data_IF_005475820090
#
_entry.id   IF_005475820090
#
_cell.length_a   1.000
_cell.length_b   1.000
_cell.length_c   1.000
_cell.angle_alpha   90.00
_cell.angle_beta   90.00
_cell.angle_gamma   90.00
#
_symmetry.space_group_name_H-M   'P 1'
#
loop_
_entity.id
_entity.type
_entity.pdbx_description
1 polymer ?
#
# COMPACT_ATOMS: atom_id res chain seq x y z
N UNK A 1 -18.97 20.48 -35.48
CA UNK A 1 -20.23 20.00 -35.04
C UNK A 1 -21.56 20.56 -36.15
N UNK A 2 -21.85 20.58 -36.87
CA UNK A 2 -22.51 21.39 -37.95
C UNK A 2 -24.12 21.84 -36.92
N UNK A 3 -24.40 22.91 -37.32
CA UNK A 3 -25.55 23.25 -37.14
C UNK A 3 -27.37 22.46 -36.83
N UNK A 4 -27.72 22.13 -36.32
CA UNK A 4 -29.26 21.31 -36.99
C UNK A 4 -29.82 22.19 -38.33
N UNK A 5 -29.83 23.37 -38.34
CA UNK A 5 -29.95 24.10 -39.78
C UNK A 5 -29.32 23.77 -40.93
N UNK A 6 -27.63 23.47 -40.86
CA UNK A 6 -26.58 22.76 -41.48
C UNK A 6 -27.04 21.52 -41.85
N UNK A 7 -27.18 20.66 -40.74
CA UNK A 7 -27.42 19.26 -40.43
C UNK A 7 -28.46 18.63 -41.65
N UNK A 8 -29.52 19.65 -41.07
CA UNK A 8 -31.25 19.03 -42.56
C UNK A 8 -30.85 19.74 -43.20
N UNK A 9 -29.99 20.86 -43.80
CA UNK A 9 -29.98 21.11 -45.19
C UNK A 9 -29.28 20.09 -46.29
N UNK A 10 -28.17 19.29 -45.75
CA UNK A 10 -27.43 18.39 -45.97
C UNK A 10 -27.95 17.11 -46.00
N UNK A 11 -28.73 16.53 -45.20
CA UNK A 11 -29.69 15.11 -45.69
C UNK A 11 -30.43 15.75 -46.54
N UNK A 12 -31.05 16.74 -46.49
CA UNK A 12 -32.49 17.29 -47.84
C UNK A 12 -31.29 17.08 -48.98
N UNK A 13 -30.34 17.68 -49.19
CA UNK A 13 -29.65 17.57 -50.71
C UNK A 13 -29.29 15.85 -51.24
N UNK A 14 -29.02 15.17 -50.07
CA UNK A 14 -28.12 14.16 -49.88
C UNK A 14 -29.77 12.87 -50.22
N UNK A 15 -30.62 13.21 -49.88
CA UNK A 15 -31.85 12.57 -49.62
C UNK A 15 -32.95 13.08 -51.16
N UNK A 16 -32.80 14.14 -52.12
CA UNK A 16 -32.94 14.67 -52.85
C UNK A 16 -34.52 14.84 -52.23
N UNK A 17 -35.10 15.42 -51.04
CA UNK A 17 -36.12 15.38 -50.19
C UNK A 17 -36.84 17.29 -51.20
N UNK A 18 -37.87 16.97 -52.10
CA UNK A 18 -38.97 18.06 -51.97
C UNK A 18 -40.00 17.79 -50.79
N UNK A 19 -39.76 19.32 -50.39
CA UNK A 19 -41.06 19.93 -49.20
C UNK A 19 -41.85 20.07 -49.81
N UNK A 20 -41.67 20.93 -50.90
CA UNK A 20 -42.84 21.49 -51.81
C UNK A 20 -44.04 20.20 -52.14
N UNK A 21 -43.79 19.20 -52.28
CA UNK A 21 -44.61 18.37 -52.68
C UNK A 21 -45.68 18.08 -51.91
N UNK A 22 -47.02 18.34 -52.30
CA UNK A 22 -48.42 18.25 -51.38
C UNK A 22 -48.88 17.03 -51.25
N UNK A 23 -48.14 16.00 -52.60
CA UNK A 23 -48.84 14.83 -52.69
C UNK A 23 -47.76 13.58 -51.48
N UNK A 24 -47.09 13.77 -51.35
CA UNK A 24 -46.00 13.45 -50.26
C UNK A 24 -45.85 14.51 -49.09
N UNK A 25 -46.71 14.98 -48.66
CA UNK A 25 -46.63 16.34 -46.91
C UNK A 25 -46.37 15.27 -46.29
N UNK A 26 -47.06 14.29 -45.69
CA UNK A 26 -47.29 13.56 -44.82
C UNK A 26 -45.89 12.44 -44.50
N UNK A 27 -45.48 12.12 -45.56
CA UNK A 27 -43.92 11.94 -45.72
C UNK A 27 -42.77 12.78 -45.38
N UNK A 28 -42.74 13.68 -46.26
CA UNK A 28 -42.19 14.78 -46.05
C UNK A 28 -42.10 15.28 -44.40
N UNK A 29 -42.88 15.28 -43.79
CA UNK A 29 -43.16 16.05 -42.39
C UNK A 29 -42.36 14.35 -41.39
N UNK A 30 -42.98 13.16 -41.65
CA UNK A 30 -42.09 12.00 -41.00
C UNK A 30 -40.30 12.22 -41.05
N UNK A 31 -40.20 12.55 -42.24
CA UNK A 31 -38.56 12.38 -42.72
C UNK A 31 -37.52 13.88 -42.02
N UNK A 32 -38.68 14.93 -42.10
CA UNK A 32 -37.99 16.08 -41.25
C UNK A 32 -38.00 15.96 -39.87
N UNK A 33 -38.65 15.32 -38.98
CA UNK A 33 -38.78 15.05 -38.03
C UNK A 33 -37.92 14.06 -37.88
N UNK A 34 -37.53 13.03 -38.66
CA UNK A 34 -36.95 11.84 -38.44
C UNK A 34 -34.94 13.01 -38.35
N UNK A 35 -34.99 13.75 -39.23
CA UNK A 35 -33.78 14.33 -39.38
C UNK A 35 -33.35 15.01 -37.75
N UNK A 36 -34.07 15.58 -37.36
CA UNK A 36 -34.29 16.25 -36.15
C UNK A 36 -33.43 15.27 -35.24
N UNK A 37 -34.63 14.04 -35.14
CA UNK A 37 -34.27 12.84 -34.02
C UNK A 37 -32.23 12.38 -34.32
N UNK A 38 -32.40 12.26 -35.50
CA UNK A 38 -30.81 11.48 -35.75
C UNK A 38 -30.06 13.02 -35.47
N UNK A 39 -30.03 14.17 -35.60
CA UNK A 39 -29.08 15.44 -35.40
C UNK A 39 -28.57 14.95 -33.87
N UNK A 40 -29.90 15.14 -32.74
CA UNK A 40 -29.56 15.34 -31.71
C UNK A 40 -29.66 13.86 -31.01
N UNK A 41 -29.93 12.16 -31.26
CA UNK A 41 -29.02 11.35 -31.11
C UNK A 41 -27.38 11.58 -31.65
N UNK A 42 -26.96 11.60 -32.87
CA UNK A 42 -25.80 11.45 -33.29
C UNK A 42 -24.60 12.30 -32.69
N UNK A 43 -25.19 13.77 -32.41
CA UNK A 43 -24.35 15.00 -31.91
C UNK A 43 -24.78 15.57 -30.96
N UNK A 44 -25.92 15.15 -29.86
CA UNK A 44 -25.94 14.89 -28.18
C UNK A 44 -26.38 13.77 -27.66
N UNK A 45 -25.19 13.34 -27.36
CA UNK A 45 -24.90 11.57 -27.61
C UNK A 45 -24.77 11.58 -26.12
N UNK A 46 -26.22 11.72 -25.30
CA UNK A 46 -25.97 11.62 -23.72
C UNK A 46 -25.35 10.09 -23.17
N UNK A 47 -25.44 8.99 -24.24
CA UNK A 47 -25.01 8.15 -23.58
C UNK A 47 -23.43 7.68 -23.36
N UNK A 48 -22.96 8.71 -24.45
CA UNK A 48 -21.66 8.80 -23.78
C UNK A 48 -20.90 9.50 -22.49
N UNK A 49 -21.85 10.37 -21.77
CA UNK A 49 -21.93 10.70 -20.97
C UNK A 49 -22.08 10.50 -19.71
N UNK A 50 -23.46 9.53 -19.97
CA UNK A 50 -23.83 8.39 -19.18
C UNK A 50 -22.45 7.62 -18.94
N UNK A 51 -22.15 6.58 -20.21
CA UNK A 51 -21.04 5.63 -19.60
C UNK A 51 -19.78 6.19 -19.21
N UNK A 52 -19.27 7.71 -19.50
CA UNK A 52 -18.26 8.20 -18.74
C UNK A 52 -18.62 8.06 -17.55
N UNK A 53 -19.83 8.29 -16.89
CA UNK A 53 -20.00 8.75 -15.42
C UNK A 53 -20.32 7.30 -14.99
N UNK A 54 -20.67 5.82 -15.45
CA UNK A 54 -20.86 4.55 -15.21
C UNK A 54 -19.56 3.86 -14.88
N UNK A 55 -18.87 4.54 -15.63
CA UNK A 55 -17.54 3.73 -15.80
C UNK A 55 -16.68 4.64 -14.64
N UNK A 56 -16.90 5.57 -14.68
CA UNK A 56 -16.38 6.51 -13.59
C UNK A 56 -16.77 5.59 -11.93
N UNK A 57 -17.92 5.49 -11.91
CA UNK A 57 -18.41 5.12 -10.62
C UNK A 57 -18.28 3.87 -10.36
N UNK A 58 -17.77 3.20 -11.45
CA UNK A 58 -17.10 1.57 -11.33
C UNK A 58 -16.14 1.27 -10.66
N UNK A 59 -15.09 2.47 -11.15
CA UNK A 59 -13.83 2.53 -10.99
C UNK A 59 -13.69 2.93 -9.45
N UNK A 60 -14.37 4.16 -8.81
CA UNK A 60 -14.51 4.44 -7.43
C UNK A 60 -14.96 2.97 -6.75
N UNK A 61 -16.17 2.14 -6.74
CA UNK A 61 -16.25 1.08 -6.34
C UNK A 61 -15.24 0.21 -6.39
N UNK A 62 -14.90 -0.10 -7.26
CA UNK A 62 -13.48 -0.92 -7.57
C UNK A 62 -12.18 -0.65 -6.55
N UNK A 63 -12.54 0.86 -6.12
CA UNK A 63 -10.98 1.50 -5.36
C UNK A 63 -11.32 1.29 -4.24
N UNK A 64 -13.05 1.32 -3.49
CA UNK A 64 -13.52 1.28 -2.15
C UNK A 64 -13.21 -0.08 -2.03
N UNK A 65 -13.60 -0.97 -2.76
CA UNK A 65 -13.38 -2.38 -2.57
C UNK A 65 -11.94 -2.89 -2.00
N UNK A 66 -10.93 -2.36 -2.71
CA UNK A 66 -9.48 -2.28 -2.40
C UNK A 66 -9.32 -2.07 -1.28
N UNK A 67 -9.85 -1.13 -0.71
CA UNK A 67 -9.72 -0.44 0.70
C UNK A 67 -10.68 -1.12 2.15
N UNK A 68 -11.80 -2.31 1.70
CA UNK A 68 -12.29 -2.98 2.94
C UNK A 68 -11.76 -3.27 3.86
N UNK A 69 -10.71 -3.55 4.00
CA UNK A 69 -10.44 -4.32 5.53
C UNK A 69 -10.01 -2.43 6.29
N UNK A 70 -10.08 -1.17 5.85
CA UNK A 70 -9.78 0.20 6.45
C UNK A 70 -11.33 0.81 7.42
N UNK A 71 -11.20 1.40 8.56
CA UNK A 71 -11.81 1.98 9.11
C UNK A 71 -13.21 3.09 7.69
N UNK A 72 -13.95 2.74 7.91
CA UNK A 72 -15.65 3.60 7.31
C UNK A 72 -15.26 4.78 6.28
N UNK A 73 -14.78 5.37 7.43
CA UNK A 73 -14.56 7.24 7.27
C UNK A 73 -13.09 7.24 6.77
N UNK A 74 -12.13 6.74 6.97
CA UNK A 74 -10.44 6.62 6.76
C UNK A 74 -10.91 6.09 4.88
N UNK A 75 -11.97 5.06 4.75
CA UNK A 75 -11.86 4.76 3.26
C UNK A 75 -12.75 5.82 2.70
N UNK A 76 -13.85 6.31 3.24
CA UNK A 76 -14.47 7.21 1.89
C UNK A 76 -13.28 8.58 1.84
N UNK A 77 -12.58 9.04 2.96
CA UNK A 77 -12.01 9.80 2.88
C UNK A 77 -10.94 9.67 1.53
N UNK A 78 -10.41 8.66 1.81
CA UNK A 78 -9.00 8.17 0.49
C UNK A 78 -9.77 7.77 -0.72
N UNK A 79 -11.39 7.37 -0.93
CA UNK A 79 -11.98 7.07 -1.77
C UNK A 79 -12.35 8.86 -3.01
N UNK A 80 -13.24 9.54 -1.80
CA UNK A 80 -13.53 11.09 -2.16
C UNK A 80 -11.97 11.79 -2.85
N UNK A 81 -10.97 11.63 -1.68
CA UNK A 81 -9.54 12.78 -2.64
C UNK A 81 -9.92 11.83 -4.57
N UNK A 82 -9.63 10.48 -4.22
CA UNK A 82 -9.27 9.73 -5.72
C UNK A 82 -10.47 10.43 -6.88
N UNK A 83 -11.97 10.47 -6.47
CA UNK A 83 -13.07 10.96 -7.04
C UNK A 83 -12.68 12.52 -7.50
N UNK A 84 -12.32 13.17 -6.49
CA UNK A 84 -12.30 14.60 -6.96
C UNK A 84 -10.61 14.90 -7.51
N UNK A 85 -9.56 14.32 -7.15
CA UNK A 85 -7.97 14.69 -7.39
C UNK A 85 -7.51 13.29 -8.78
N UNK A 86 -8.14 12.35 -8.82
CA UNK A 86 -7.49 11.24 -9.41
C UNK A 86 -6.51 10.86 -8.77
N UNK A 87 -6.56 11.28 -7.46
CA UNK A 87 -4.74 10.56 -6.99
C UNK A 87 -5.50 9.41 -5.73
N UNK A 88 -4.53 8.40 -5.87
CA UNK A 88 -4.36 7.30 -4.74
C UNK A 88 -3.54 7.46 -3.48
N UNK A 89 -4.08 8.40 -2.91
CA UNK A 89 -3.04 8.68 -1.79
C UNK A 89 -2.55 7.46 -0.68
N UNK A 90 -3.58 6.86 -0.95
CA UNK A 90 -3.29 5.61 0.44
C UNK A 90 -1.51 4.89 -0.42
N UNK A 91 -1.67 4.84 -1.43
CA UNK A 91 -0.19 4.41 -1.87
C UNK A 91 1.03 5.71 -1.64
N UNK A 92 0.78 6.16 -1.63
CA UNK A 92 1.35 7.92 -1.24
C UNK A 92 2.05 7.62 -0.09
N UNK A 93 1.27 7.77 0.86
CA UNK A 93 1.45 7.31 2.37
C UNK A 93 1.98 6.20 2.61
N UNK A 94 1.53 5.30 2.05
CA UNK A 94 2.03 3.46 2.43
C UNK A 94 3.38 3.95 1.93
N UNK A 95 3.40 3.83 0.88
CA UNK A 95 5.41 4.38 0.68
C UNK A 95 5.85 5.01 1.81
N UNK A 96 5.81 5.77 1.88
CA UNK A 96 6.35 7.20 3.33
C UNK A 96 6.29 5.76 4.49
N UNK A 97 5.07 5.57 4.58
CA UNK A 97 4.98 4.62 5.74
C UNK A 97 5.89 3.19 5.82
N UNK A 98 6.22 2.70 4.92
CA UNK A 98 7.01 1.54 4.79
C UNK A 98 8.49 1.86 4.49
N UNK A 99 9.13 3.03 4.38
CA UNK A 99 10.16 3.73 4.78
C UNK A 99 10.84 3.78 6.06
N UNK A 100 9.54 3.95 6.70
CA UNK A 100 10.07 3.89 8.32
C UNK A 100 10.12 2.81 9.12
N UNK A 101 11.46 2.64 9.07
CA UNK A 101 11.75 1.38 9.64
C UNK A 101 10.97 0.45 10.85
N UNK A 102 10.76 1.84 11.97
CA UNK A 102 9.76 1.32 13.22
C UNK A 102 8.49 1.64 13.24
N UNK A 103 8.09 1.20 12.37
CA UNK A 103 6.57 1.78 11.93
C UNK A 103 5.90 0.66 12.83
N UNK A 104 5.77 -0.50 12.59
CA UNK A 104 5.15 -1.76 12.86
C UNK A 104 5.07 -1.79 14.55
N UNK A 105 6.58 -0.67 15.14
CA UNK A 105 6.41 -1.21 16.65
C UNK A 105 5.72 0.25 16.94
N UNK A 106 5.32 1.12 16.58
CA UNK A 106 4.28 2.20 17.21
C UNK A 106 3.08 1.60 18.00
N UNK A 107 3.07 2.17 19.22
CA UNK A 107 2.25 1.72 20.27
C UNK A 107 1.44 2.64 20.45
N UNK A 108 1.87 4.21 20.70
CA UNK A 108 1.32 5.44 21.37
C UNK A 108 1.08 6.80 19.86
N UNK A 109 -0.46 7.04 20.16
CA UNK A 109 -0.99 8.14 19.31
C UNK A 109 0.08 9.47 19.27
N UNK A 110 1.23 9.56 20.32
CA UNK A 110 2.12 10.81 20.04
C UNK A 110 3.35 10.64 18.70
N UNK A 111 3.12 8.92 18.40
CA UNK A 111 3.93 8.26 17.69
C UNK A 111 3.74 7.88 15.95
N UNK A 112 1.82 8.19 16.30
CA UNK A 112 1.43 8.10 15.08
C UNK A 112 1.39 9.73 14.73
N UNK A 113 1.09 10.76 15.68
CA UNK A 113 1.05 12.31 15.25
C UNK A 113 2.53 12.59 14.89
N UNK A 114 3.48 11.91 15.42
CA UNK A 114 4.84 12.34 14.79
C UNK A 114 4.85 12.16 13.58
N UNK A 115 4.40 11.32 13.00
CA UNK A 115 4.42 10.03 11.39
C UNK A 115 3.44 10.98 10.79
N UNK A 116 1.97 11.33 11.06
CA UNK A 116 1.32 12.36 10.17
C UNK A 116 1.94 13.51 10.04
N UNK A 117 2.94 14.41 10.50
CA UNK A 117 3.49 15.41 10.70
C UNK A 117 4.83 15.40 9.46
N UNK A 118 5.66 14.54 9.65
CA UNK A 118 6.23 13.96 9.00
C UNK A 118 5.73 13.81 7.82
N UNK A 119 5.27 12.91 7.39
CA UNK A 119 4.59 12.40 6.35
C UNK A 119 3.85 13.44 5.59
N UNK A 120 2.77 14.69 6.12
CA UNK A 120 2.73 15.76 5.83
C UNK A 120 3.50 16.68 5.08
N UNK A 121 4.62 17.06 5.48
CA UNK A 121 5.53 17.94 5.16
C UNK A 121 5.83 17.10 3.82
N UNK A 122 6.39 16.01 3.94
CA UNK A 122 6.82 15.34 2.00
C UNK A 122 5.58 15.49 1.09
N UNK A 123 4.47 15.42 1.58
CA UNK A 123 3.17 15.50 0.30
C UNK A 123 2.92 16.55 0.26
N UNK A 124 2.56 17.37 1.38
CA UNK A 124 2.41 19.11 0.62
C UNK A 124 2.11 19.45 -0.21
N UNK A 125 3.71 19.93 -0.66
CA UNK A 125 4.37 20.54 -1.54
C UNK A 125 3.51 20.06 -3.07
N UNK A 126 3.31 18.34 -3.14
CA UNK A 126 2.99 18.12 -4.27
C UNK A 126 1.34 17.36 -3.97
N UNK A 127 0.97 17.42 -3.44
CA UNK A 127 -0.78 17.22 -2.97
C UNK A 127 -1.17 18.43 -1.78
N UNK A 128 -1.58 19.71 -2.78
CA UNK A 128 -1.95 20.85 -1.83
C UNK A 128 -3.06 20.38 -0.94
N UNK A 129 -3.58 19.78 -1.44
CA UNK A 129 -5.30 19.49 -1.22
C UNK A 129 -4.93 18.79 0.16
N UNK A 130 -4.44 18.83 0.82
CA UNK A 130 -4.08 17.78 2.26
C UNK A 130 -4.32 19.17 2.98
N UNK A 131 -3.91 20.27 2.65
CA UNK A 131 -4.37 21.18 3.70
C UNK A 131 -5.46 21.36 4.07
N UNK A 132 -4.95 21.31 5.94
CA UNK A 132 -6.28 20.75 7.07
C UNK A 132 -6.98 19.94 6.96
N UNK A 133 -6.04 18.90 6.49
CA UNK A 133 -6.32 17.06 6.41
C UNK A 133 -5.55 16.59 7.19
N UNK A 134 -4.94 17.08 8.25
CA UNK A 134 -3.93 16.65 9.19
C UNK A 134 -4.38 15.63 9.73
N UNK A 135 -5.49 15.78 10.52
CA UNK A 135 -6.83 14.86 11.60
C UNK A 135 -6.68 13.56 10.28
N UNK A 136 -7.11 13.49 8.97
CA UNK A 136 -7.60 12.61 8.72
C UNK A 136 -6.29 12.06 7.97
N UNK A 137 -5.37 12.44 7.98
CA UNK A 137 -4.09 11.61 7.69
C UNK A 137 -2.92 10.91 9.09
N UNK A 138 -3.53 11.58 10.38
CA UNK A 138 -3.04 10.32 10.86
C UNK A 138 -3.96 9.54 11.79
N UNK A 139 -5.82 9.93 11.02
CA UNK A 139 -6.54 8.25 11.44
C UNK A 139 -5.91 7.66 10.29
N UNK A 140 -5.78 7.57 9.06
CA UNK A 140 -5.15 7.20 8.37
C UNK A 140 -4.14 6.47 8.61
N UNK A 141 -3.38 6.98 8.92
CA UNK A 141 -1.41 6.06 8.75
C UNK A 141 -2.02 5.18 10.29
N UNK A 142 -2.56 5.56 11.36
CA UNK A 142 -3.04 4.79 12.40
C UNK A 142 -3.80 3.26 12.23
N UNK A 143 -4.93 3.78 10.98
CA UNK A 143 -5.62 2.53 10.37
C UNK A 143 -4.79 2.11 9.60
N UNK A 144 -3.51 2.41 9.14
CA UNK A 144 -2.89 2.20 7.82
C UNK A 144 -2.04 0.91 8.70
N UNK A 145 -1.47 1.42 9.81
CA UNK A 145 -0.63 0.60 10.86
C UNK A 145 -1.35 -0.67 11.31
N UNK A 146 -2.91 -0.84 11.74
CA UNK A 146 -3.71 -1.89 12.13
C UNK A 146 -3.72 -2.79 10.96
N UNK A 147 -4.44 -2.42 10.03
CA UNK A 147 -4.55 -3.33 8.50
C UNK A 147 -3.58 -4.19 8.25
N UNK A 148 -1.82 -3.36 8.07
CA UNK A 148 -0.83 -4.04 7.50
C UNK A 148 -0.61 -5.15 8.75
N UNK A 149 -0.58 -4.64 9.93
CA UNK A 149 -0.48 -5.39 11.06
C UNK A 149 -1.15 -6.60 11.25
N UNK A 150 -2.30 -6.48 11.13
CA UNK A 150 -3.24 -7.46 10.87
C UNK A 150 -3.14 -8.80 10.02
N UNK A 151 -2.82 -8.33 8.78
CA UNK A 151 -2.80 -8.98 7.38
C UNK A 151 -1.30 -9.97 7.93
N UNK A 152 -0.56 -9.12 8.35
CA UNK A 152 1.16 -10.04 8.41
C UNK A 152 0.88 -11.13 9.67
N UNK A 153 0.45 -10.28 10.49
CA UNK A 153 -0.35 -11.40 12.11
C UNK A 153 -0.96 -12.83 11.25
N UNK A 154 -1.59 -12.91 10.99
CA UNK A 154 -2.87 -14.17 10.00
C UNK A 154 -1.78 -14.72 9.19
N UNK A 155 -0.39 -14.34 8.76
CA UNK A 155 0.44 -15.33 7.68
C UNK A 155 0.85 -16.65 9.71
N UNK A 156 0.65 -16.28 10.25
CA UNK A 156 0.88 -17.59 11.46
C UNK A 156 2.27 -16.83 12.25
N UNK A 157 2.40 -17.46 13.29
CA UNK A 157 3.38 -17.14 15.03
C UNK A 157 4.35 -18.23 13.78
N UNK A 158 5.66 -18.06 13.63
CA UNK A 158 6.49 -19.31 13.84
C UNK A 158 6.79 -19.85 14.75
N UNK A 159 6.66 -21.43 15.00
CA UNK A 159 6.70 -21.75 16.30
C UNK A 159 8.12 -21.78 16.56
N UNK A 160 8.60 -20.68 17.54
CA UNK A 160 10.18 -20.99 17.63
C UNK A 160 10.67 -21.43 19.48
N UNK A 161 10.00 -20.89 20.02
CA UNK A 161 10.04 -21.25 21.53
C UNK A 161 8.67 -20.67 21.99
N UNK A 162 7.90 -21.28 23.26
CA UNK A 162 7.26 -20.88 24.17
C UNK A 162 7.23 -19.19 24.62
N UNK A 163 7.95 -19.14 24.69
CA UNK A 163 8.59 -17.75 25.37
C UNK A 163 8.36 -16.80 24.35
N UNK A 164 9.25 -16.85 23.25
CA UNK A 164 9.11 -16.11 21.98
C UNK A 164 7.55 -15.93 21.51
N UNK A 165 6.66 -16.83 21.42
CA UNK A 165 5.56 -16.75 20.89
C UNK A 165 4.45 -16.08 21.85
N UNK A 166 4.52 -16.53 23.35
CA UNK A 166 4.29 -15.70 24.24
C UNK A 166 4.27 -14.51 24.62
N UNK A 167 5.92 -13.81 24.46
CA UNK A 167 6.10 -12.52 23.75
C UNK A 167 5.59 -11.72 22.89
N UNK A 168 5.44 -12.34 21.73
CA UNK A 168 5.15 -11.88 20.76
C UNK A 168 3.47 -11.29 20.63
N UNK A 169 2.52 -12.46 20.93
CA UNK A 169 1.05 -12.46 21.73
C UNK A 169 0.79 -11.07 22.28
N UNK A 170 1.36 -11.31 23.46
CA UNK A 170 1.36 -10.23 24.67
C UNK A 170 1.55 -9.25 24.23
N UNK A 171 2.54 -8.94 22.94
CA UNK A 171 2.68 -7.16 22.54
C UNK A 171 2.01 -7.09 21.82
N UNK A 172 1.25 -7.77 20.59
CA UNK A 172 -0.02 -7.45 20.06
C UNK A 172 -1.32 -7.58 20.61
N UNK A 173 -1.04 -8.60 21.92
CA UNK A 173 -2.78 -8.11 22.74
C UNK A 173 -3.12 -6.70 23.13
N UNK A 174 -1.85 -6.27 24.04
CA UNK A 174 -1.87 -5.14 24.75
C UNK A 174 -1.76 -4.21 23.80
N UNK A 175 -0.79 -3.86 23.17
CA UNK A 175 -0.20 -2.58 22.52
C UNK A 175 -0.83 -2.53 21.14
N UNK A 176 -1.00 -3.88 20.20
CA UNK A 176 -1.60 -4.04 19.19
C UNK A 176 -0.14 -3.43 17.99
N UNK A 177 1.59 -4.00 18.52
CA UNK A 177 2.26 -4.16 17.98
C UNK A 177 2.57 -5.29 17.33
N UNK A 178 3.18 -5.45 16.10
CA UNK A 178 3.65 -6.20 15.39
C UNK A 178 5.02 -6.70 15.19
N UNK A 179 5.53 -7.44 16.04
CA UNK A 179 6.95 -7.52 16.28
C UNK A 179 7.36 -8.34 14.68
N UNK A 180 6.43 -9.61 14.22
CA UNK A 180 6.54 -10.39 12.93
C UNK A 180 7.33 -9.34 11.90
N UNK A 181 6.03 -8.70 11.90
CA UNK A 181 5.98 -7.28 10.79
C UNK A 181 7.34 -6.46 10.69
N UNK A 182 7.66 -6.60 11.69
CA UNK A 182 9.34 -5.39 11.71
C UNK A 182 10.35 -6.40 11.34
N UNK A 183 10.47 -7.62 12.21
CA UNK A 183 11.33 -8.08 12.09
C UNK A 183 11.50 -8.51 10.19
N UNK A 184 10.68 -9.09 9.89
CA UNK A 184 10.90 -9.52 8.51
C UNK A 184 10.74 -8.41 7.93
N UNK A 185 10.43 -6.91 7.88
CA UNK A 185 10.41 -5.42 7.51
C UNK A 185 11.77 -5.35 7.30
N UNK A 186 12.73 -5.49 8.56
CA UNK A 186 14.55 -5.58 8.77
C UNK A 186 14.68 -6.17 8.00
N UNK A 187 14.85 -7.32 8.16
CA UNK A 187 15.40 -8.79 7.10
C UNK A 187 15.27 -8.25 5.27
N UNK A 188 14.07 -7.98 4.89
CA UNK A 188 14.10 -7.28 3.60
C UNK A 188 15.28 -6.36 3.33
N UNK A 189 14.92 -5.57 3.99
CA UNK A 189 15.57 -4.10 3.93
C UNK A 189 17.11 -4.39 3.99
N UNK A 190 17.47 -5.13 4.91
CA UNK A 190 18.65 -5.38 5.16
C UNK A 190 19.10 -6.39 4.31
N UNK A 191 19.01 -7.37 3.66
CA UNK A 191 19.00 -8.21 2.71
C UNK A 191 19.19 -7.20 0.97
N UNK A 192 18.49 -6.41 1.02
CA UNK A 192 18.55 -5.65 -0.18
C UNK A 192 19.77 -4.26 0.11
N UNK A 193 20.16 -4.20 1.08
CA UNK A 193 21.13 -2.87 1.41
C UNK A 193 22.73 -3.57 1.90
N UNK A 194 23.38 -4.14 0.64
CA UNK A 194 24.79 -4.39 0.94
C UNK A 194 25.81 -3.27 2.15
N UNK A 195 25.18 -2.09 2.19
CA UNK A 195 26.03 -1.26 3.24
C UNK A 195 25.56 -1.38 4.48
N UNK A 196 24.70 -2.48 5.08
CA UNK A 196 24.35 -2.22 6.36
C UNK A 196 25.04 -3.55 6.59
N UNK A 197 25.76 -4.35 5.90
CA UNK A 197 26.40 -5.53 6.32
C UNK A 197 27.71 -5.03 7.20
N UNK A 198 28.26 -5.81 8.41
CA UNK A 198 29.47 -5.56 8.84
C UNK A 198 30.07 -6.29 7.50
N UNK A 199 31.54 -5.64 7.11
CA UNK A 199 32.37 -5.99 6.54
C UNK A 199 33.17 -7.14 7.48
N UNK A 200 33.16 -7.70 8.35
CA UNK A 200 33.12 -8.80 8.97
C UNK A 200 32.09 -9.91 8.27
N UNK A 201 31.00 -9.55 8.16
CA UNK A 201 30.00 -10.71 7.96
C UNK A 201 30.12 -10.50 5.84
N UNK A 202 30.85 -10.13 5.60
CA UNK A 202 30.59 -10.35 3.58
C UNK A 202 31.56 -11.17 3.65
N UNK A 203 30.57 -12.02 2.93
CA UNK A 203 31.82 -13.02 2.08
C UNK A 203 31.35 -13.23 0.73
N UNK A 204 32.92 -13.70 -0.27
CA UNK A 204 32.43 -12.87 -1.55
C UNK A 204 31.28 -14.06 -2.70
N UNK A 205 30.72 -13.29 -2.91
CA UNK A 205 29.51 -13.94 -3.56
C UNK A 205 30.08 -14.79 -4.40
N UNK A 206 29.22 -15.74 -4.77
CA UNK A 206 29.46 -16.69 -6.04
C UNK A 206 28.81 -16.41 -7.43
N UNK A 207 27.74 -15.38 -6.55
CA UNK A 207 26.94 -14.93 -8.12
C UNK A 207 27.37 -14.20 -8.59
N UNK A 208 27.10 -13.66 -10.19
CA UNK A 208 28.17 -12.72 -11.09
C UNK A 208 26.93 -11.62 -10.52
N UNK A 209 25.92 -11.31 -9.94
CA UNK A 209 24.77 -10.16 -9.91
C UNK A 209 24.43 -9.39 -8.35
N UNK A 210 25.89 -10.57 -8.01
CA UNK A 210 26.00 -9.53 -6.30
C UNK A 210 27.15 -9.83 -6.01
N UNK A 211 28.12 -8.62 -5.33
CA UNK A 211 29.11 -8.70 -5.00
C UNK A 211 29.36 -9.20 -3.65
N UNK A 212 28.75 -9.61 -2.70
CA UNK A 212 29.00 -10.32 -1.52
C UNK A 212 27.76 -10.84 -1.25
N UNK A 213 27.59 -12.19 -0.51
CA UNK A 213 26.71 -12.74 0.59
C UNK A 213 27.38 -11.98 1.74
N UNK A 214 25.88 -12.40 2.01
CA UNK A 214 25.78 -12.14 4.23
C UNK A 214 26.21 -13.46 4.47
N UNK A 215 27.52 -13.73 5.46
CA UNK A 215 27.71 -14.55 6.16
C UNK A 215 27.16 -14.69 7.99
N UNK A 216 26.17 -15.12 7.90
CA UNK A 216 25.11 -15.15 8.76
C UNK A 216 25.40 -16.36 9.62
N UNK A 217 26.42 -16.89 9.69
CA UNK A 217 27.19 -18.27 10.57
C UNK A 217 27.91 -17.54 11.71
N UNK A 218 28.55 -16.23 11.52
CA UNK A 218 29.15 -15.12 11.87
C UNK A 218 28.48 -15.37 14.00
N UNK A 219 29.44 -15.13 14.96
CA UNK A 219 28.80 -15.15 16.38
C UNK A 219 28.24 -14.04 16.62
N UNK A 220 28.90 -12.74 16.55
CA UNK A 220 28.36 -11.68 17.16
C UNK A 220 27.40 -10.31 16.03
N UNK A 221 27.07 -9.93 16.58
CA UNK A 221 26.03 -8.58 15.86
C UNK A 221 25.54 -8.99 14.50
N UNK A 222 25.11 -10.19 14.45
CA UNK A 222 24.20 -10.70 13.34
C UNK A 222 23.01 -10.18 13.11
N UNK A 223 22.93 -9.23 11.18
CA UNK A 223 21.88 -8.63 11.00
C UNK A 223 22.00 -7.27 11.72
N UNK A 224 23.50 -6.77 12.10
CA UNK A 224 24.00 -5.38 12.35
C UNK A 224 22.80 -4.50 13.68
N UNK A 225 22.63 -5.86 14.44
CA UNK A 225 21.57 -5.73 15.77
C UNK A 225 22.01 -5.09 16.63
N UNK A 226 23.61 -4.92 16.66
CA UNK A 226 24.03 -3.68 18.06
C UNK A 226 23.14 -2.40 17.22
N UNK A 227 23.17 -2.00 16.17
CA UNK A 227 23.19 -0.73 15.90
C UNK A 227 21.65 -0.36 15.49
N UNK A 228 20.61 -1.59 15.47
CA UNK A 228 19.22 -1.88 15.20
C UNK A 228 18.72 -1.12 16.16
N UNK A 229 19.56 -2.22 17.22
CA UNK A 229 18.85 -2.26 18.68
C UNK A 229 18.84 -1.27 19.56
N UNK A 230 20.13 0.15 19.45
CA UNK A 230 20.35 1.23 19.78
C UNK A 230 19.76 2.11 19.75
N UNK A 231 18.56 2.05 18.44
CA UNK A 231 18.20 2.99 18.33
C UNK A 231 16.58 2.76 18.18
N UNK A 232 16.19 1.55 18.91
CA UNK A 232 15.12 0.69 19.05
C UNK A 232 14.08 1.92 19.67
N UNK A 233 13.12 2.20 19.92
CA UNK A 233 12.54 2.81 21.21
C UNK A 233 12.35 1.31 22.28
N UNK A 234 12.89 2.50 23.21
CA UNK A 234 13.24 1.58 24.91
C UNK A 234 11.37 1.36 25.05
N UNK A 235 10.85 0.01 24.89
CA UNK A 235 9.24 -0.06 25.15
C UNK A 235 9.37 -1.06 26.16
N UNK A 236 8.56 -1.87 26.95
CA UNK A 236 8.23 -2.60 27.48
C UNK A 236 7.97 -4.03 26.88
N UNK A 237 8.48 -3.86 25.70
CA UNK A 237 8.06 -5.21 24.71
C UNK A 237 9.01 -5.12 23.49
N UNK A 238 10.22 -4.23 23.93
CA UNK A 238 11.46 -4.26 23.41
C UNK A 238 12.86 -4.21 24.10
N UNK A 239 12.41 -3.35 25.33
CA UNK A 239 13.46 -3.99 26.16
C UNK A 239 14.05 -5.01 26.99
N UNK A 240 15.22 -5.23 26.76
CA UNK A 240 15.78 -6.30 27.60
C UNK A 240 16.00 -7.88 26.46
N UNK A 241 14.89 -7.61 25.02
CA UNK A 241 14.61 -8.48 24.14
C UNK A 241 15.61 -8.79 22.94
N UNK A 242 17.08 -7.74 23.33
CA UNK A 242 17.75 -8.04 22.27
C UNK A 242 17.91 -9.67 21.06
N UNK A 243 18.05 -10.71 21.98
CA UNK A 243 18.50 -12.31 21.75
C UNK A 243 16.80 -12.78 21.23
N UNK A 244 15.98 -12.16 21.44
CA UNK A 244 14.58 -12.85 20.73
C UNK A 244 14.54 -12.05 19.43
N UNK A 245 15.15 -10.94 19.33
CA UNK A 245 15.26 -9.85 18.13
C UNK A 245 15.89 -11.34 16.97
N UNK A 246 17.41 -10.79 17.46
CA UNK A 246 18.06 -11.89 16.85
C UNK A 246 17.63 -13.40 16.36
N UNK A 247 16.71 -14.02 16.64
CA UNK A 247 16.49 -15.06 16.95
C UNK A 247 15.19 -15.16 15.62
N UNK A 248 14.77 -14.02 16.19
CA UNK A 248 13.34 -13.83 14.74
C UNK A 248 13.91 -13.36 13.50
N UNK A 249 15.17 -12.41 13.73
CA UNK A 249 15.80 -12.11 12.64
C UNK A 249 16.53 -13.13 11.66
N UNK A 250 17.09 -14.11 12.56
CA UNK A 250 17.32 -15.36 12.14
C UNK A 250 16.81 -16.32 11.06
N UNK A 251 15.60 -16.26 12.20
CA UNK A 251 14.47 -16.95 11.90
C UNK A 251 13.55 -16.93 10.18
N UNK A 252 13.24 -14.74 9.91
CA UNK A 252 13.37 -14.82 8.12
C UNK A 252 14.48 -14.85 7.16
N UNK A 253 15.71 -14.40 8.02
CA UNK A 253 16.84 -14.74 6.91
C UNK A 253 16.75 -16.37 6.48
N UNK A 254 16.62 -17.33 7.26
CA UNK A 254 16.71 -18.53 7.05
C UNK A 254 15.46 -19.33 6.45
N UNK A 255 14.41 -18.88 6.21
CA UNK A 255 13.07 -19.52 6.06
C UNK A 255 12.84 -18.68 4.62
N UNK A 256 12.88 -17.01 4.62
CA UNK A 256 12.44 -16.43 3.46
C UNK A 256 13.34 -15.68 2.93
N UNK A 257 14.53 -15.67 2.92
CA UNK A 257 15.53 -15.02 1.95
C UNK A 257 16.76 -15.93 1.66
N UNK A 258 17.49 -16.92 2.60
CA UNK A 258 18.56 -17.63 2.11
C UNK A 258 17.89 -19.13 1.61
N UNK A 259 17.03 -19.87 2.60
CA UNK A 259 16.81 -20.90 2.43
C UNK A 259 17.20 -22.28 3.18
N UNK A 260 18.50 -21.66 4.04
CA UNK A 260 19.03 -22.54 4.90
C UNK A 260 17.89 -22.83 5.74
N UNK A 261 17.21 -23.70 5.75
CA UNK A 261 16.40 -24.42 6.45
C UNK A 261 16.91 -25.20 7.91
N UNK A 262 18.00 -26.09 7.15
CA UNK A 262 18.82 -27.46 7.74
C UNK A 262 19.67 -26.52 9.06
N UNK A 263 20.25 -25.45 9.07
CA UNK A 263 20.70 -24.57 9.95
C UNK A 263 20.19 -24.22 10.97
N UNK A 264 18.89 -24.13 11.10
CA UNK A 264 18.20 -23.61 11.92
C UNK A 264 18.03 -24.46 13.48
N UNK A 265 18.16 -25.42 13.57
CA UNK A 265 18.53 -25.95 14.53
C UNK A 265 19.68 -26.09 15.19
N UNK A 266 20.72 -25.99 14.69
CA UNK A 266 22.17 -25.84 15.17
C UNK A 266 22.49 -23.86 15.55
N UNK A 267 21.65 -23.23 14.91
CA UNK A 267 21.73 -21.65 15.64
C UNK A 267 20.96 -22.04 16.66
N UNK A 268 19.53 -22.56 16.80
CA UNK A 268 18.69 -22.74 18.34
C UNK A 268 19.62 -22.98 19.16
N UNK A 269 20.17 -24.52 19.16
CA UNK A 269 20.61 -24.63 20.40
C UNK A 269 22.32 -23.65 20.59
N UNK A 270 23.16 -23.92 19.68
CA UNK A 270 24.17 -22.64 19.87
C UNK A 270 23.38 -21.64 20.91
N UNK A 271 22.74 -20.90 20.53
CA UNK A 271 21.82 -19.23 21.00
C UNK A 271 21.35 -19.61 22.40
N UNK A 272 20.66 -20.67 22.69
CA UNK A 272 19.35 -20.76 23.99
C UNK A 272 21.12 -21.56 24.91
N UNK A 273 21.60 -22.54 24.16
CA UNK A 273 23.03 -22.63 25.59
C UNK A 273 23.48 -21.68 25.76
N UNK A 274 23.81 -20.85 25.21
CA UNK A 274 24.67 -19.58 25.48
C UNK A 274 23.86 -18.48 26.93
N UNK A 275 22.59 -18.94 26.01
CA UNK A 275 21.52 -18.23 27.45
C UNK A 275 21.89 -18.85 28.94
N UNK A 276 21.40 -20.33 28.77
CA UNK A 276 21.39 -20.99 30.17
C UNK A 276 23.17 -20.97 30.90
N UNK A 277 23.82 -20.39 30.42
CA UNK A 277 25.29 -20.20 31.11
C UNK A 277 25.06 -18.73 31.54
N UNK A 278 24.39 -17.41 31.38
CA UNK A 278 24.45 -16.56 31.75
C UNK A 278 23.39 -16.24 33.09
#
# INVERSE_FOLDING_TARGET
>A
MLSIEEYIARRKKEDKLNEFDIDARTQNMRICVDYVFEYFSNYLNITEAEEKTVLHDQKLDKYRKQLREYDPEVREWVVGIYNEYGKQIHKHIGNIMKANEFFFLYSTDSEFRNASYDCYSQLIKKLPFLKDQTEMLFIFIKDYHRVESEQRFNFGIPSITEEITDWIDKAWAKYQVNILAFAYGWISSFYDNEDLWPSTHRKKSQYTWRKYDYDYKQKSNLFNLDSLYRKMPKKSFTKGRKQEFEILLMYYWLYDIEGDSDYWQEYLEMVLSALKKQ
#
